data_IF_595217155636
#
_entry.id   IF_595217155636
#
_cell.length_a   1.000
_cell.length_b   1.000
_cell.length_c   1.000
_cell.angle_alpha   90.00
_cell.angle_beta   90.00
_cell.angle_gamma   90.00
#
_symmetry.space_group_name_H-M   'P 1'
#
loop_
_entity.id
_entity.type
_entity.pdbx_description
1 polymer ?
#
# COMPACT_ATOMS: atom_id res chain seq x y z
N UNK A 1 -50.86 -7.82 6.02
CA UNK A 1 -49.93 -8.79 5.26
C UNK A 1 -49.09 -8.03 4.72
N UNK A 2 -47.82 -7.64 4.83
CA UNK A 2 -46.71 -6.91 4.04
C UNK A 2 -46.00 -7.56 3.09
N UNK A 3 -46.27 -7.53 1.70
CA UNK A 3 -45.63 -8.15 0.91
C UNK A 3 -43.88 -7.64 1.24
N UNK A 4 -43.10 -8.19 1.37
CA UNK A 4 -41.56 -7.76 1.08
C UNK A 4 -41.38 -7.63 -0.53
N UNK A 5 -41.44 -6.52 -0.80
CA UNK A 5 -40.43 -6.16 -2.42
C UNK A 5 -39.47 -6.75 -2.45
N UNK A 6 -38.60 -7.47 -2.56
CA UNK A 6 -37.24 -7.77 -2.65
C UNK A 6 -37.10 -7.33 -3.93
N UNK A 7 -36.39 -6.53 -4.40
CA UNK A 7 -35.42 -6.05 -5.25
C UNK A 7 -34.41 -7.07 -6.01
N UNK A 8 -34.83 -8.06 -7.15
CA UNK A 8 -33.74 -8.48 -7.31
C UNK A 8 -33.17 -7.76 -8.58
N UNK A 9 -32.22 -7.41 -8.73
CA UNK A 9 -31.63 -6.52 -8.95
C UNK A 9 -30.91 -7.63 -10.11
N UNK A 10 -31.58 -7.99 -11.31
CA UNK A 10 -30.51 -8.87 -12.26
C UNK A 10 -30.20 -8.40 -12.93
N UNK A 11 -28.61 -8.17 -12.52
CA UNK A 11 -27.61 -8.06 -13.71
C UNK A 11 -27.63 -8.91 -14.45
N UNK A 12 -27.81 -8.42 -15.71
CA UNK A 12 -27.67 -9.35 -17.14
C UNK A 12 -26.78 -8.60 -18.66
N UNK A 13 -25.94 -9.06 -17.88
CA UNK A 13 -25.16 -8.52 -19.01
C UNK A 13 -23.67 -7.73 -18.78
N UNK A 14 -22.75 -8.11 -19.50
CA UNK A 14 -21.69 -6.97 -18.81
C UNK A 14 -21.91 -5.57 -19.59
N UNK A 15 -21.75 -4.34 -18.61
CA UNK A 15 -22.25 -2.99 -19.07
C UNK A 15 -20.87 -2.44 -19.65
N UNK A 16 -21.51 -1.73 -21.21
CA UNK A 16 -20.79 -1.34 -21.89
C UNK A 16 -19.67 -0.35 -21.37
N UNK A 17 -18.42 -0.82 -21.16
CA UNK A 17 -17.32 -0.08 -21.18
C UNK A 17 -16.57 -0.59 -19.59
N UNK A 18 -17.37 -1.56 -18.44
CA UNK A 18 -16.79 -1.91 -17.75
C UNK A 18 -16.36 -3.74 -18.28
N UNK A 19 -14.91 -4.41 -17.70
CA UNK A 19 -14.58 -5.46 -17.60
C UNK A 19 -15.06 -6.35 -16.41
N UNK A 20 -15.45 -7.64 -16.58
CA UNK A 20 -16.44 -8.40 -15.49
C UNK A 20 -14.98 -8.98 -14.45
N UNK A 21 -15.26 -8.53 -13.50
CA UNK A 21 -14.00 -8.88 -12.20
C UNK A 21 -14.07 -10.46 -12.75
N UNK A 22 -12.90 -10.86 -12.27
CA UNK A 22 -13.13 -12.65 -12.38
C UNK A 22 -13.89 -13.50 -10.82
N UNK A 23 -14.22 -14.22 -11.08
CA UNK A 23 -14.91 -14.93 -9.66
C UNK A 23 -13.97 -15.39 -8.68
N UNK A 24 -12.49 -15.52 -9.04
CA UNK A 24 -11.42 -15.49 -8.17
C UNK A 24 -9.97 -14.52 -7.91
N UNK A 25 -9.91 -13.67 -7.21
CA UNK A 25 -9.00 -12.85 -7.31
C UNK A 25 -7.55 -13.63 -6.44
N UNK A 26 -6.57 -13.33 -7.53
CA UNK A 26 -5.21 -13.98 -6.91
C UNK A 26 -4.94 -12.73 -6.50
N UNK A 27 -4.67 -12.46 -4.96
CA UNK A 27 -3.99 -10.72 -4.86
C UNK A 27 -2.47 -11.15 -5.25
N UNK A 28 -1.52 -12.35 -4.67
CA UNK A 28 -0.38 -11.93 -4.90
C UNK A 28 -0.40 -11.64 -6.34
N UNK A 29 -0.49 -11.86 -7.41
CA UNK A 29 -0.11 -12.07 -8.39
C UNK A 29 -1.07 -10.28 -8.89
N UNK A 30 -2.24 -9.70 -9.02
CA UNK A 30 -2.53 -8.65 -8.30
C UNK A 30 -1.43 -7.41 -8.20
N UNK A 31 -1.41 -7.60 -7.05
CA UNK A 31 -0.48 -7.02 -5.98
C UNK A 31 0.98 -6.78 -6.93
N UNK A 32 1.60 -7.67 -7.74
CA UNK A 32 2.77 -7.57 -8.56
C UNK A 32 1.94 -6.78 -9.86
N UNK A 33 1.50 -6.63 -10.56
CA UNK A 33 0.53 -6.11 -11.79
C UNK A 33 0.78 -4.44 -10.81
N UNK A 34 0.34 -4.36 -9.78
CA UNK A 34 0.01 -2.80 -9.32
C UNK A 34 1.36 -2.22 -8.87
N UNK A 35 2.14 -3.09 -8.27
CA UNK A 35 3.73 -2.96 -8.19
C UNK A 35 4.65 -2.19 -9.36
N UNK A 36 4.82 -3.36 -10.58
CA UNK A 36 4.76 -3.08 -11.80
C UNK A 36 4.10 -1.82 -12.18
N UNK A 37 3.03 -1.52 -12.17
CA UNK A 37 2.49 -0.19 -13.02
C UNK A 37 3.08 0.91 -11.95
N UNK A 38 3.45 0.76 -10.67
CA UNK A 38 3.47 1.87 -9.91
C UNK A 38 5.26 2.46 -10.29
N UNK A 39 5.45 1.45 -10.53
CA UNK A 39 7.45 1.61 -10.97
C UNK A 39 7.59 2.03 -12.13
N UNK A 40 6.65 1.90 -13.27
CA UNK A 40 6.61 1.73 -14.84
C UNK A 40 6.52 3.49 -14.98
N UNK A 41 5.40 3.67 -14.12
CA UNK A 41 4.83 5.17 -14.46
C UNK A 41 5.43 6.08 -12.81
N UNK A 42 6.23 5.68 -12.45
CA UNK A 42 6.88 6.54 -11.39
C UNK A 42 6.07 7.12 -10.41
N UNK A 43 5.03 6.42 -10.11
CA UNK A 43 4.04 7.28 -9.24
C UNK A 43 4.59 7.66 -8.12
N UNK A 44 6.10 7.65 -7.24
CA UNK A 44 6.21 7.59 -6.14
C UNK A 44 6.90 9.18 -6.53
N UNK A 45 8.14 8.98 -7.33
CA UNK A 45 8.70 10.35 -7.72
C UNK A 45 7.47 11.89 -7.78
N UNK A 46 6.43 10.98 -8.70
CA UNK A 46 5.21 12.10 -8.99
C UNK A 46 4.50 12.41 -7.63
N UNK A 47 4.20 11.46 -6.57
CA UNK A 47 3.60 12.40 -5.59
C UNK A 47 4.68 13.26 -5.08
N UNK A 48 5.87 13.15 -5.22
CA UNK A 48 6.94 14.03 -4.10
C UNK A 48 6.78 15.16 -4.88
N UNK A 49 6.93 14.78 -6.81
CA UNK A 49 7.36 16.42 -7.14
C UNK A 49 5.64 16.94 -7.24
N UNK A 50 4.50 16.47 -7.24
CA UNK A 50 3.43 17.03 -6.81
C UNK A 50 3.07 18.00 -5.88
N UNK A 51 3.62 17.85 -4.58
CA UNK A 51 3.78 18.60 -3.42
C UNK A 51 4.96 19.19 -3.16
N UNK A 52 5.75 19.40 -4.14
CA UNK A 52 7.10 20.07 -3.97
C UNK A 52 6.60 21.70 -3.73
N UNK A 53 7.34 22.29 -2.93
CA UNK A 53 7.75 23.88 -2.16
C UNK A 53 5.95 24.20 -1.43
N UNK A 54 5.46 22.75 -1.30
CA UNK A 54 4.84 22.45 -0.33
C UNK A 54 4.95 22.67 1.08
N UNK A 55 4.10 23.04 2.34
CA UNK A 55 4.45 22.56 3.72
C UNK A 55 5.10 21.60 4.12
N UNK A 56 6.69 21.67 4.73
CA UNK A 56 7.33 19.81 4.94
C UNK A 56 6.54 19.44 5.76
N UNK A 57 5.98 18.37 5.77
CA UNK A 57 5.96 17.15 6.90
C UNK A 57 6.92 16.20 6.43
N UNK A 58 7.62 15.54 8.10
CA UNK A 58 9.15 14.63 7.81
C UNK A 58 8.25 13.64 8.69
N UNK A 59 8.54 12.47 8.17
CA UNK A 59 8.35 11.25 8.15
C UNK A 59 9.78 10.35 7.95
N UNK A 60 10.11 9.51 8.84
CA UNK A 60 11.06 8.81 9.14
C UNK A 60 10.35 7.21 9.50
N UNK A 61 10.89 6.45 8.87
CA UNK A 61 10.38 4.77 8.87
C UNK A 61 11.69 3.90 8.96
N UNK A 62 11.35 2.84 10.03
CA UNK A 62 12.10 1.90 10.84
C UNK A 62 11.73 0.42 10.34
N UNK A 63 12.21 0.22 9.04
CA UNK A 63 11.91 -1.32 8.62
C UNK A 63 12.19 -2.17 9.45
N UNK A 64 11.58 -3.30 9.56
CA UNK A 64 11.78 -4.58 9.94
C UNK A 64 12.99 -4.89 9.98
N UNK A 65 13.64 -5.30 11.09
CA UNK A 65 14.85 -6.28 10.95
C UNK A 65 14.80 -7.04 10.04
N UNK A 66 15.74 -7.46 8.80
CA UNK A 66 16.08 -8.02 7.90
C UNK A 66 16.29 -9.63 7.95
N UNK A 67 15.61 -10.31 9.09
CA UNK A 67 16.37 -11.51 9.61
C UNK A 67 15.29 -12.58 9.89
N UNK A 68 13.90 -12.51 8.57
CA UNK A 68 13.31 -13.33 8.19
C UNK A 68 12.13 -13.19 7.89
N UNK A 69 11.52 -13.47 7.24
CA UNK A 69 10.20 -12.84 6.22
C UNK A 69 9.07 -12.48 7.19
N UNK A 70 8.68 -10.91 7.25
CA UNK A 70 7.86 -10.23 7.72
C UNK A 70 6.09 -10.85 8.09
N UNK A 71 5.59 -10.81 9.48
CA UNK A 71 4.85 -11.30 10.05
C UNK A 71 3.74 -10.92 9.91
N UNK A 72 2.28 -10.73 10.21
CA UNK A 72 1.12 -9.96 9.94
C UNK A 72 0.93 -8.76 10.87
N UNK A 73 2.02 -8.89 11.80
CA UNK A 73 1.81 -7.10 12.43
C UNK A 73 3.04 -6.54 12.07
N UNK A 74 3.94 -6.83 11.19
CA UNK A 74 4.75 -6.25 10.72
C UNK A 74 3.76 -5.35 9.47
N UNK A 75 2.66 -5.85 8.89
CA UNK A 75 2.34 -5.44 7.82
C UNK A 75 1.20 -4.24 8.35
N UNK A 76 0.36 -5.03 9.50
CA UNK A 76 -0.40 -3.86 10.79
C UNK A 76 0.16 -2.97 10.89
N UNK A 77 1.20 -2.70 11.52
CA UNK A 77 2.12 -1.59 11.59
C UNK A 77 2.64 -0.93 10.56
N UNK A 78 3.02 -1.16 9.52
CA UNK A 78 3.43 -0.46 7.84
C UNK A 78 1.97 0.12 7.50
N UNK A 79 0.98 -0.56 7.81
CA UNK A 79 -0.80 0.26 7.05
C UNK A 79 -0.96 1.13 7.68
N UNK A 80 -0.56 1.39 9.22
CA UNK A 80 -0.89 2.59 10.48
C UNK A 80 0.25 3.83 9.95
N UNK A 81 1.44 3.47 9.90
CA UNK A 81 2.47 4.34 9.58
C UNK A 81 2.08 4.78 7.96
N UNK A 82 1.85 4.28 7.23
CA UNK A 82 1.50 4.65 6.01
C UNK A 82 0.55 5.39 5.66
N UNK A 83 -0.98 5.97 6.31
CA UNK A 83 -1.88 6.27 6.38
C UNK A 83 -1.46 7.93 6.78
N UNK A 84 -0.83 7.84 7.70
CA UNK A 84 -0.49 9.68 7.61
C UNK A 84 0.48 10.28 6.52
N UNK A 85 1.47 9.59 6.07
CA UNK A 85 2.10 9.94 5.35
C UNK A 85 1.34 10.52 3.76
N UNK A 86 0.10 9.54 3.59
CA UNK A 86 -0.85 10.00 2.39
C UNK A 86 -1.57 10.51 2.86
N UNK A 87 -1.79 10.74 4.12
CA UNK A 87 -2.91 12.05 4.52
C UNK A 87 -2.20 12.99 3.98
N UNK A 88 -1.17 13.37 4.97
CA UNK A 88 -0.35 14.52 4.57
C UNK A 88 -0.54 15.03 2.86
N UNK A 89 0.37 14.09 2.46
CA UNK A 89 0.66 14.33 1.04
C UNK A 89 -1.04 14.95 0.41
N UNK A 90 -2.00 14.42 0.33
CA UNK A 90 -3.53 14.65 0.40
C UNK A 90 -3.46 15.87 0.31
N UNK A 91 -3.42 16.11 1.72
CA UNK A 91 -3.03 17.55 2.28
C UNK A 91 -2.61 19.05 1.50
N UNK A 92 -1.59 18.56 1.01
CA UNK A 92 -0.75 19.04 0.02
C UNK A 92 0.75 19.07 0.39
N UNK A 93 1.01 18.85 1.88
CA UNK A 93 2.35 18.77 2.14
C UNK A 93 3.57 17.96 1.76
N UNK A 94 4.59 18.71 1.64
CA UNK A 94 5.91 17.85 0.89
C UNK A 94 6.07 16.73 2.35
N UNK A 95 5.84 15.35 1.86
CA UNK A 95 6.64 14.54 2.34
C UNK A 95 7.58 13.44 2.15
N UNK A 96 8.63 14.12 2.23
CA UNK A 96 9.98 13.12 1.63
C UNK A 96 9.87 11.73 2.70
N UNK A 97 9.61 10.35 2.01
CA UNK A 97 9.79 9.57 2.89
C UNK A 97 11.16 9.15 2.86
N UNK A 98 11.43 8.90 4.30
CA UNK A 98 13.18 8.06 4.80
C UNK A 98 13.06 7.09 5.22
N UNK A 99 13.74 5.59 4.64
CA UNK A 99 13.85 4.78 5.95
C UNK A 99 15.05 4.73 6.59
N UNK A 100 14.90 4.09 7.78
CA UNK A 100 16.67 3.82 8.03
C UNK A 100 16.54 2.42 8.76
N UNK A 101 17.37 1.69 8.39
CA UNK A 101 17.54 0.11 9.03
C UNK A 101 18.37 0.09 10.12
N UNK A 102 17.81 -0.08 11.49
CA UNK A 102 18.67 -0.97 12.16
C UNK A 102 19.55 -1.94 11.79
N UNK A 103 21.06 -2.23 11.76
CA UNK A 103 22.03 -3.00 10.99
C UNK A 103 22.79 -3.85 11.81
N UNK A 104 22.70 -3.36 13.22
CA UNK A 104 23.26 -3.45 14.68
C UNK A 104 22.26 -4.09 15.51
N UNK A 105 22.83 -5.10 15.75
CA UNK A 105 22.02 -6.04 16.90
C UNK A 105 22.23 -7.54 16.74
N UNK A 106 21.75 -7.92 17.92
CA UNK A 106 22.39 -9.63 18.47
C UNK A 106 21.15 -10.24 17.31
N UNK A 107 19.92 -10.08 16.95
CA UNK A 107 18.83 -10.99 16.32
C UNK A 107 20.22 -10.75 14.09
N UNK A 108 20.37 -9.42 14.15
CA UNK A 108 21.29 -9.37 12.72
C UNK A 108 22.41 -10.41 12.79
N UNK A 109 23.48 -10.40 14.02
CA UNK A 109 24.73 -11.16 14.07
C UNK A 109 24.45 -12.59 14.12
N UNK A 110 23.58 -13.05 14.71
CA UNK A 110 22.81 -14.93 14.91
C UNK A 110 22.60 -14.71 13.61
N UNK A 111 22.00 -13.75 12.46
CA UNK A 111 21.27 -14.80 11.45
C UNK A 111 22.19 -14.35 10.43
N UNK A 112 23.58 -14.27 10.60
CA UNK A 112 24.64 -13.91 9.02
C UNK A 112 25.86 -14.61 10.15
N UNK A 113 25.96 -14.98 10.96
CA UNK A 113 26.50 -16.64 11.68
C UNK A 113 26.14 -17.73 11.57
N UNK A 114 24.84 -17.83 10.94
CA UNK A 114 24.34 -19.24 10.79
C UNK A 114 24.35 -19.37 9.49
#
# INVERSE_FOLDING_TARGET
MMRKLICAFRYAGPVPGFEPLPAQVDLPALELQILTRWQDAGIFERSLKQTEGGPSWIFYEGPPTANGLPGAHHVEARTFKDLFPRFKTMQGFHVPRKGGWDCHGLPVEVAVEK
#
